data_IF_317318902363
#
_entry.id   IF_317318902363
#
_cell.length_a   1.000
_cell.length_b   1.000
_cell.length_c   1.000
_cell.angle_alpha   90.00
_cell.angle_beta   90.00
_cell.angle_gamma   90.00
#
_symmetry.space_group_name_H-M   'P 1'
#
loop_
_entity.id
_entity.type
_entity.pdbx_description
1 polymer ?
#
# COMPACT_ATOMS: atom_id res chain seq x y z
N UNK A 1 12.53 -0.96 3.34
CA UNK A 1 11.12 -0.78 2.48
C UNK A 1 10.24 -1.24 3.67
N UNK A 2 9.30 -0.05 3.31
CA UNK A 2 8.01 -0.24 4.77
C UNK A 2 6.87 -1.03 4.11
N UNK A 3 6.24 -1.86 5.07
CA UNK A 3 4.88 -2.58 5.21
C UNK A 3 3.43 -1.70 5.40
N UNK A 4 2.73 -1.26 4.75
CA UNK A 4 1.48 -0.37 4.98
C UNK A 4 0.28 -2.06 4.97
N UNK A 5 -0.15 -1.81 6.50
CA UNK A 5 -1.04 -2.54 6.90
C UNK A 5 -2.36 -1.47 6.16
N UNK A 6 -3.15 -2.21 5.16
CA UNK A 6 -4.44 -1.81 4.41
C UNK A 6 -5.74 -1.87 5.93
N UNK A 7 -6.10 -0.40 6.21
CA UNK A 7 -7.45 -0.91 7.22
C UNK A 7 -8.74 -0.73 6.73
N UNK A 8 -9.69 -1.75 6.14
CA UNK A 8 -10.87 -1.42 5.55
C UNK A 8 -12.28 -0.95 5.74
N UNK A 9 -11.63 -0.41 7.29
CA UNK A 9 -12.51 0.21 8.35
C UNK A 9 -11.39 0.75 9.14
N UNK A 10 -11.91 2.03 10.13
CA UNK A 10 -11.06 2.60 11.65
C UNK A 10 -12.09 2.05 12.57
N UNK A 11 -12.86 1.05 12.67
CA UNK A 11 -13.16 0.57 14.41
C UNK A 11 -12.38 0.61 14.97
N UNK A 12 -13.00 1.10 16.32
CA UNK A 12 -12.21 1.10 17.95
C UNK A 12 -11.37 -0.03 18.19
N UNK A 13 -11.95 -0.94 17.60
CA UNK A 13 -11.02 -2.57 18.14
C UNK A 13 -9.68 -2.48 17.44
N UNK A 14 -9.45 -2.14 16.22
CA UNK A 14 -8.25 -1.71 15.12
C UNK A 14 -7.60 -0.74 15.49
N UNK A 15 -7.78 0.26 16.05
CA UNK A 15 -7.30 1.13 16.10
C UNK A 15 -6.70 0.99 17.69
N UNK A 16 -7.29 0.19 18.77
CA UNK A 16 -6.61 -0.32 20.17
C UNK A 16 -5.67 -1.39 19.63
N UNK A 17 -5.76 -2.30 18.73
CA UNK A 17 -4.77 -3.31 18.42
C UNK A 17 -3.30 -2.73 17.67
N UNK A 18 -3.87 -1.09 16.99
CA UNK A 18 -2.52 -0.55 16.48
C UNK A 18 -1.89 0.07 17.27
N UNK A 19 -2.44 0.35 18.61
CA UNK A 19 -2.06 0.77 19.86
C UNK A 19 -0.88 0.24 20.36
N UNK A 20 -1.52 -1.07 20.48
CA UNK A 20 -0.57 -2.00 21.43
C UNK A 20 0.36 -2.61 20.23
N UNK A 21 0.50 -2.69 18.91
CA UNK A 21 1.71 -2.84 17.83
C UNK A 21 2.51 -2.09 17.91
N UNK A 22 1.74 -0.26 17.62
CA UNK A 22 3.06 0.36 17.95
C UNK A 22 4.10 0.58 19.26
N UNK A 23 3.75 -0.14 19.85
CA UNK A 23 4.81 -0.13 21.45
C UNK A 23 5.76 -1.09 21.04
N UNK A 24 5.97 -2.42 20.27
CA UNK A 24 6.90 -3.21 19.77
C UNK A 24 7.16 -3.14 18.47
N UNK A 25 6.51 -2.69 16.97
CA UNK A 25 6.89 -2.57 16.02
C UNK A 25 6.41 -1.16 15.63
N UNK A 26 7.15 -1.03 14.20
CA UNK A 26 7.20 0.02 13.27
C UNK A 26 5.81 -0.07 12.60
N UNK A 27 4.92 0.81 12.76
CA UNK A 27 3.49 0.71 12.15
C UNK A 27 3.23 1.80 11.01
N UNK A 28 3.11 0.98 10.28
CA UNK A 28 2.81 2.19 8.55
C UNK A 28 1.53 1.63 8.56
N UNK A 29 0.83 2.47 7.93
CA UNK A 29 -0.96 2.09 7.69
C UNK A 29 -1.38 2.92 6.66
N UNK A 30 -2.07 2.42 5.72
CA UNK A 30 -2.90 2.96 3.97
C UNK A 30 -3.71 2.67 4.90
N UNK A 31 -4.51 4.09 4.94
CA UNK A 31 -6.38 4.68 5.01
C UNK A 31 -6.82 5.14 3.53
N UNK A 32 -7.68 3.92 2.93
CA UNK A 32 -8.39 4.50 2.02
C UNK A 32 -9.56 5.93 2.13
N UNK A 33 -9.69 6.82 1.54
CA UNK A 33 -10.34 8.44 1.03
C UNK A 33 -12.08 8.08 1.03
N UNK A 34 -11.97 6.51 0.48
CA UNK A 34 -13.41 6.22 0.28
C UNK A 34 -14.28 5.62 1.37
N UNK A 35 -13.28 4.98 2.29
CA UNK A 35 -13.86 4.63 3.94
C UNK A 35 -14.41 5.82 4.68
N UNK A 36 -13.66 7.06 4.42
CA UNK A 36 -13.60 8.26 5.62
C UNK A 36 -14.94 8.61 4.75
N UNK A 37 -15.20 9.21 3.55
CA UNK A 37 -16.05 9.62 2.98
C UNK A 37 -17.52 9.08 2.99
N UNK A 38 -17.46 6.89 3.53
CA UNK A 38 -18.94 7.07 3.53
C UNK A 38 -19.20 6.54 4.63
N UNK A 39 -18.32 6.90 5.62
CA UNK A 39 -18.42 6.73 7.29
C UNK A 39 -17.48 8.14 7.71
N UNK A 40 -18.24 9.22 7.71
CA UNK A 40 -17.91 10.63 8.08
C UNK A 40 -17.16 10.32 9.33
N UNK A 41 -17.92 9.79 10.94
CA UNK A 41 -16.87 9.63 12.18
C UNK A 41 -15.50 9.04 12.35
N UNK A 42 -15.48 8.31 10.98
CA UNK A 42 -14.07 7.81 10.95
C UNK A 42 -12.56 8.67 10.54
N UNK A 43 -13.43 10.32 10.67
CA UNK A 43 -12.08 11.00 10.13
C UNK A 43 -12.01 11.75 11.88
N UNK A 44 -12.26 11.14 13.20
CA UNK A 44 -11.94 11.93 14.00
C UNK A 44 -11.10 10.45 14.43
N UNK A 45 -10.86 9.20 13.96
CA UNK A 45 -10.43 8.23 13.92
C UNK A 45 -8.15 8.85 13.53
N UNK A 46 -8.64 9.83 12.39
CA UNK A 46 -7.34 10.09 12.29
C UNK A 46 -6.31 10.73 13.12
N UNK A 47 -6.80 11.52 13.83
CA UNK A 47 -6.07 12.05 15.45
C UNK A 47 -5.39 10.74 16.28
N UNK A 48 -6.13 9.49 16.49
CA UNK A 48 -5.33 8.95 17.47
C UNK A 48 -4.75 7.84 16.41
N UNK A 49 -4.90 7.94 15.39
CA UNK A 49 -4.02 6.93 14.18
C UNK A 49 -2.70 7.94 13.86
N UNK A 50 -2.71 9.00 14.03
CA UNK A 50 -1.18 9.36 13.96
C UNK A 50 -0.08 9.28 15.21
N UNK A 51 -1.13 9.46 16.77
CA UNK A 51 -0.08 9.47 17.45
C UNK A 51 0.57 7.70 17.31
N UNK A 52 -0.12 6.45 16.80
CA UNK A 52 -0.18 4.76 16.87
C UNK A 52 1.20 5.02 15.66
N UNK A 53 1.01 5.28 14.72
CA UNK A 53 1.44 4.98 13.52
C UNK A 53 2.61 5.75 12.97
N UNK A 54 3.63 5.60 12.63
CA UNK A 54 5.11 5.56 12.00
C UNK A 54 4.77 6.61 11.03
N UNK A 55 4.38 6.09 10.05
CA UNK A 55 3.78 6.76 8.69
C UNK A 55 2.16 6.24 8.22
N UNK A 56 1.59 7.12 7.90
CA UNK A 56 0.19 7.10 7.08
C UNK A 56 -0.16 7.68 5.95
N UNK A 57 -0.07 6.46 4.62
CA UNK A 57 -0.51 6.57 3.52
C UNK A 57 -2.35 6.64 3.19
N UNK A 58 -2.87 8.15 2.73
CA UNK A 58 -3.90 8.13 2.09
C UNK A 58 -4.17 7.97 0.58
N UNK A 59 -4.91 6.65 0.22
CA UNK A 59 -5.27 6.08 -1.00
C UNK A 59 -6.48 6.97 -1.35
N UNK A 60 -7.14 7.36 -2.92
CA UNK A 60 -8.95 7.30 -3.33
C UNK A 60 -9.34 6.65 -2.51
N UNK A 61 -8.83 5.23 -2.67
CA UNK A 61 -10.10 3.73 -2.79
C UNK A 61 -10.74 3.67 -4.13
N UNK A 62 -10.24 4.17 -5.40
CA UNK A 62 -10.39 3.18 -6.62
C UNK A 62 -10.74 2.36 -6.52
N UNK A 63 -9.85 1.18 -5.88
CA UNK A 63 -10.44 -0.29 -6.06
C UNK A 63 -11.62 -0.37 -5.27
N UNK A 64 -12.00 0.13 -4.30
CA UNK A 64 -13.51 -0.01 -3.44
C UNK A 64 -14.45 0.65 -4.09
N UNK A 65 -14.41 1.78 -4.52
CA UNK A 65 -15.25 2.13 -5.33
C UNK A 65 -15.59 1.72 -6.58
N UNK A 66 -14.56 1.40 -7.40
CA UNK A 66 -14.86 0.53 -8.14
C UNK A 66 -15.80 -0.35 -8.53
N UNK A 67 -16.30 -1.51 -7.26
CA UNK A 67 -16.96 -2.37 -7.25
C UNK A 67 -18.22 -1.67 -6.36
N UNK A 68 -18.46 -0.77 -5.91
CA UNK A 68 -19.28 0.03 -5.68
C UNK A 68 -20.82 0.68 -6.93
N UNK A 69 -19.60 1.12 -8.14
CA UNK A 69 -19.97 2.06 -8.93
C UNK A 69 -19.47 3.31 -8.34
N UNK A 70 -18.99 3.87 -7.54
CA UNK A 70 -19.13 5.51 -6.85
C UNK A 70 -17.69 5.65 -7.89
N UNK A 71 -17.59 7.13 -8.16
CA UNK A 71 -17.01 8.04 -8.65
C UNK A 71 -16.15 8.83 -7.70
N UNK A 72 -14.93 8.74 -7.73
CA UNK A 72 -14.04 9.49 -6.52
C UNK A 72 -14.49 10.89 -7.38
N UNK A 73 -14.69 11.77 -6.78
CA UNK A 73 -14.27 13.50 -7.53
C UNK A 73 -12.80 14.02 -6.82
N UNK A 74 -12.09 14.06 -7.90
CA UNK A 74 -10.62 14.26 -7.46
C UNK A 74 -10.41 15.48 -6.84
N UNK A 75 -11.15 16.59 -6.73
CA UNK A 75 -11.37 18.38 -6.46
C UNK A 75 -11.56 17.90 -4.87
N UNK A 76 -12.82 17.36 -4.59
CA UNK A 76 -13.07 16.97 -3.24
C UNK A 76 -11.80 15.91 -2.22
N UNK A 77 -11.13 14.85 -3.02
CA UNK A 77 -10.35 14.20 -2.34
C UNK A 77 -9.00 14.98 -2.34
N UNK A 78 -8.50 15.74 -3.65
CA UNK A 78 -7.32 16.88 -3.34
C UNK A 78 -7.87 17.78 -1.66
N UNK A 79 -9.13 18.51 -2.03
CA UNK A 79 -9.29 19.09 -0.86
C UNK A 79 -8.86 18.75 0.04
N UNK A 80 -9.78 17.53 0.65
CA UNK A 80 -9.53 16.68 1.66
C UNK A 80 -8.41 16.41 2.24
N UNK A 81 -7.43 15.90 1.23
CA UNK A 81 -5.94 16.08 1.30
C UNK A 81 -5.21 17.03 1.97
N UNK A 82 -5.14 18.33 1.34
CA UNK A 82 -4.82 19.39 1.79
C UNK A 82 -5.27 19.50 3.00
N UNK A 83 -6.59 19.46 3.79
CA UNK A 83 -7.06 19.64 4.91
C UNK A 83 -6.83 18.98 6.17
N UNK A 84 -6.30 17.43 5.49
CA UNK A 84 -5.08 16.48 6.63
C UNK A 84 -4.09 16.54 6.23
N UNK A 85 -3.24 17.41 5.97
CA UNK A 85 -2.01 17.31 5.31
C UNK A 85 -0.76 17.10 6.58
N UNK A 86 -1.52 17.52 8.06
CA UNK A 86 -0.33 17.64 8.95
C UNK A 86 -0.75 15.98 9.84
N UNK A 87 -1.38 15.26 9.30
CA UNK A 87 -1.81 14.18 9.63
C UNK A 87 -1.13 12.69 8.64
N UNK A 88 -1.04 13.54 7.66
CA UNK A 88 -1.12 12.43 6.50
C UNK A 88 0.06 12.50 5.78
N UNK A 89 0.97 11.25 5.89
CA UNK A 89 2.71 11.75 5.44
C UNK A 89 2.65 11.49 3.74
N UNK A 90 1.97 10.49 3.39
CA UNK A 90 1.99 9.92 2.30
C UNK A 90 0.24 10.47 1.54
N UNK A 91 0.50 11.14 0.30
CA UNK A 91 -1.09 11.29 -0.96
C UNK A 91 -0.60 10.20 -1.85
N UNK A 92 -1.73 9.37 -2.06
CA UNK A 92 -1.74 8.44 -3.07
C UNK A 92 -3.20 9.05 -4.33
N UNK A 93 -1.93 9.87 -5.65
CA UNK A 93 -2.80 10.52 -6.46
C UNK A 93 -4.30 9.05 -7.46
N UNK A 94 -5.41 9.91 -7.17
CA UNK A 94 -6.64 8.85 -7.52
C UNK A 94 -6.15 8.50 -8.92
N UNK A 95 -6.18 7.06 -9.33
CA UNK A 95 -6.35 6.04 -10.01
C UNK A 95 -7.11 5.37 -10.62
N UNK A 96 -7.49 4.78 -11.71
CA UNK A 96 -8.83 4.02 -12.25
C UNK A 96 -7.40 2.10 -12.82
N UNK A 97 -8.10 1.40 -11.48
CA UNK A 97 -7.42 -0.01 -11.95
C UNK A 97 -8.28 -0.42 -13.65
N UNK A 98 -6.80 -0.80 -14.50
CA UNK A 98 -6.47 -0.91 -15.08
C UNK A 98 -7.12 -0.10 -16.58
N UNK A 99 -7.33 1.30 -16.19
CA UNK A 99 -7.51 1.91 -17.33
C UNK A 99 -6.48 2.94 -17.13
N UNK A 100 -5.20 2.40 -18.01
CA UNK A 100 -4.26 3.76 -17.85
C UNK A 100 -4.44 5.29 -18.29
N UNK A 101 -5.03 5.54 -19.59
CA UNK A 101 -5.16 7.23 -20.08
C UNK A 101 -6.30 7.93 -19.16
N UNK A 102 -7.39 7.17 -18.30
CA UNK A 102 -7.76 7.86 -17.50
C UNK A 102 -7.33 7.97 -15.84
N UNK A 103 -6.22 7.25 -15.53
CA UNK A 103 -5.45 7.42 -14.78
C UNK A 103 -4.37 8.43 -14.80
N UNK A 104 -3.81 8.54 -15.69
CA UNK A 104 -3.19 9.87 -16.24
C UNK A 104 -3.80 11.05 -16.24
N UNK A 105 -5.22 11.45 -16.54
CA UNK A 105 -6.05 12.15 -16.89
C UNK A 105 -6.49 12.54 -15.26
N UNK A 106 -6.71 11.77 -14.35
CA UNK A 106 -6.86 12.12 -13.09
C UNK A 106 -5.34 12.50 -12.16
N UNK A 107 -4.65 11.78 -12.43
CA UNK A 107 -3.09 11.99 -11.91
C UNK A 107 -2.85 13.54 -12.47
N UNK A 108 -3.04 14.58 -13.49
CA UNK A 108 -2.84 15.37 -14.07
C UNK A 108 -3.88 16.58 -13.74
N UNK A 109 -5.29 16.65 -13.33
CA UNK A 109 -6.12 16.90 -12.59
C UNK A 109 -6.00 17.27 -11.35
N UNK A 110 -5.68 15.83 -10.87
CA UNK A 110 -5.09 16.08 -8.85
C UNK A 110 -4.15 16.62 -8.99
N UNK A 111 -2.97 17.02 -9.65
CA UNK A 111 -2.05 17.74 -9.65
C UNK A 111 -1.66 19.55 -9.42
N UNK A 112 -3.00 19.50 -10.59
CA UNK A 112 -3.48 21.21 -11.48
C UNK A 112 -3.83 21.41 -9.59
N UNK A 113 -4.50 20.57 -8.57
CA UNK A 113 -5.42 20.86 -7.49
C UNK A 113 -4.21 20.83 -5.98
N UNK A 114 -4.21 19.65 -6.26
CA UNK A 114 -3.29 19.44 -5.08
C UNK A 114 -1.89 19.56 -5.33
N UNK A 115 -1.06 20.66 -4.16
CA UNK A 115 -0.03 21.70 -4.49
C UNK A 115 1.21 20.80 -3.64
N UNK A 116 0.81 19.59 -2.64
CA UNK A 116 1.62 18.77 -2.01
C UNK A 116 2.40 17.58 -2.98
N UNK A 117 3.50 16.89 -2.06
CA UNK A 117 3.70 15.93 -2.31
C UNK A 117 2.52 14.53 -2.54
N UNK A 118 3.03 13.86 -3.81
CA UNK A 118 1.83 12.50 -3.65
C UNK A 118 2.51 11.86 -4.80
N UNK A 119 2.28 10.57 -4.19
CA UNK A 119 3.15 9.18 -5.22
C UNK A 119 1.30 8.70 -6.83
N UNK A 120 2.15 9.28 -7.87
CA UNK A 120 1.33 8.95 -8.77
C UNK A 120 1.34 7.05 -8.57
N UNK A 121 0.47 6.92 -10.30
CA UNK A 121 0.55 5.68 -9.89
C UNK A 121 0.42 4.98 -11.31
N UNK A 122 0.72 3.80 -11.66
CA UNK A 122 0.86 3.18 -12.94
C UNK A 122 0.16 1.84 -12.64
N UNK A 123 -0.39 2.17 -13.90
CA UNK A 123 -1.67 1.37 -14.23
C UNK A 123 -1.45 0.32 -15.35
N UNK A 124 -2.00 -0.52 -15.57
CA UNK A 124 -1.91 -1.28 -16.61
C UNK A 124 -2.45 -2.79 -16.36
N UNK A 125 -2.88 -3.60 -17.97
CA UNK A 125 -3.34 -4.94 -18.33
C UNK A 125 -2.01 -5.36 -18.49
N UNK A 126 -0.93 -5.14 -19.13
CA UNK A 126 0.15 -5.66 -19.73
C UNK A 126 1.82 -4.92 -19.23
N UNK A 127 2.84 -4.98 -19.57
CA UNK A 127 3.96 -4.38 -18.86
C UNK A 127 4.14 -3.10 -19.95
N UNK A 128 3.87 -2.91 -21.14
CA UNK A 128 4.14 -2.00 -21.72
C UNK A 128 2.90 -0.92 -21.45
N UNK A 129 1.79 -1.26 -20.96
CA UNK A 129 0.74 -0.30 -20.48
C UNK A 129 0.83 0.39 -19.48
N UNK A 130 1.99 -0.10 -18.27
CA UNK A 130 2.38 0.28 -16.78
C UNK A 130 3.62 1.35 -17.44
N UNK A 131 4.33 0.55 -18.30
CA UNK A 131 5.80 1.92 -18.90
C UNK A 131 5.31 3.04 -19.41
N UNK A 132 4.07 3.26 -20.26
CA UNK A 132 3.47 4.19 -20.74
C UNK A 132 2.91 4.91 -19.58
N UNK A 133 2.51 4.65 -18.62
CA UNK A 133 1.71 5.12 -17.84
C UNK A 133 2.93 6.11 -16.96
N UNK A 134 3.99 4.96 -16.75
CA UNK A 134 5.20 5.58 -15.80
C UNK A 134 5.79 7.00 -16.48
N UNK A 135 5.85 6.83 -17.98
CA UNK A 135 6.70 7.78 -18.70
C UNK A 135 6.11 8.87 -18.71
N UNK A 136 4.74 8.74 -18.40
CA UNK A 136 4.24 10.29 -18.50
C UNK A 136 3.33 10.70 -16.62
N UNK A 137 3.50 9.81 -16.03
CA UNK A 137 3.21 10.45 -14.56
C UNK A 137 4.76 10.83 -13.74
N UNK A 138 5.94 9.89 -14.24
CA UNK A 138 7.70 10.31 -13.45
C UNK A 138 7.50 11.46 -13.46
N UNK A 139 7.20 12.37 -14.01
CA UNK A 139 8.04 13.94 -13.64
C UNK A 139 6.86 14.64 -12.49
N UNK A 140 5.94 14.12 -12.52
CA UNK A 140 5.23 14.19 -10.93
C UNK A 140 5.52 14.04 -9.99
N UNK A 141 6.59 12.76 -9.91
CA UNK A 141 6.33 12.40 -8.64
C UNK A 141 7.73 12.34 -8.28
N UNK A 142 7.55 12.54 -6.38
CA UNK A 142 8.45 13.01 -5.68
C UNK A 142 9.65 11.93 -5.37
N UNK A 143 9.96 11.15 -7.07
CA UNK A 143 11.16 10.16 -6.24
C UNK A 143 10.22 8.75 -6.01
N UNK A 144 9.18 8.48 -5.83
CA UNK A 144 8.50 7.17 -5.59
C UNK A 144 7.31 7.15 -6.29
N UNK A 145 6.82 6.17 -7.17
CA UNK A 145 6.06 5.34 -8.01
C UNK A 145 4.87 4.56 -7.20
N UNK A 146 3.78 4.03 -7.51
CA UNK A 146 2.66 3.62 -6.73
C UNK A 146 2.42 2.84 -8.10
N UNK A 147 2.71 1.41 -8.02
CA UNK A 147 2.11 0.54 -9.22
C UNK A 147 0.95 -0.56 -8.89
N UNK A 148 -0.27 -0.05 -9.35
CA UNK A 148 -1.80 -0.40 -9.17
C UNK A 148 -1.74 -1.95 -9.64
N UNK A 149 -3.16 -2.14 -9.25
CA UNK A 149 -3.64 -3.52 -10.66
C UNK A 149 -3.34 -4.44 -10.26
N UNK A 150 -1.89 -5.20 -9.25
CA UNK A 150 -1.47 -5.96 -9.41
C UNK A 150 -1.73 -7.26 -8.39
N UNK A 151 -3.05 -7.07 -7.81
CA UNK A 151 -3.72 -8.32 -6.93
C UNK A 151 -4.18 -9.46 -8.04
N UNK A 152 -4.67 -9.27 -9.74
CA UNK A 152 -5.24 -10.26 -10.67
C UNK A 152 -4.15 -10.96 -10.70
N UNK A 153 -2.72 -10.55 -10.57
CA UNK A 153 -1.12 -11.28 -10.48
C UNK A 153 -0.77 -12.41 -9.66
N UNK A 154 -1.35 -12.60 -8.66
CA UNK A 154 -1.17 -13.05 -7.40
C UNK A 154 -0.42 -14.55 -7.11
N UNK A 155 -1.51 -14.93 -8.52
CA UNK A 155 -0.55 -16.89 -8.52
C UNK A 155 -0.37 -16.52 -10.24
N UNK A 156 0.80 -15.58 -10.89
CA UNK A 156 1.07 -15.10 -12.00
C UNK A 156 2.70 -14.79 -11.41
N UNK A 157 3.75 -15.53 -11.04
CA UNK A 157 4.93 -14.71 -10.38
C UNK A 157 5.68 -14.42 -11.80
N UNK A 158 5.34 -15.03 -12.74
CA UNK A 158 6.44 -14.90 -13.77
C UNK A 158 6.12 -13.29 -14.49
N UNK A 159 4.20 -12.69 -14.62
CA UNK A 159 4.09 -11.60 -15.05
C UNK A 159 4.09 -10.62 -13.96
N UNK A 160 4.01 -10.72 -12.91
CA UNK A 160 4.67 -10.22 -11.85
C UNK A 160 5.67 -9.40 -12.08
N UNK A 161 6.25 -10.60 -12.27
CA UNK A 161 8.02 -9.96 -12.58
C UNK A 161 8.40 -9.16 -13.68
N UNK A 162 7.73 -9.51 -14.92
CA UNK A 162 8.02 -9.08 -16.18
C UNK A 162 7.57 -7.30 -15.89
N UNK A 163 6.34 -7.23 -14.72
CA UNK A 163 5.66 -5.50 -14.92
C UNK A 163 6.62 -5.16 -14.28
N UNK A 164 7.28 -5.53 -12.67
CA UNK A 164 7.70 -4.93 -11.66
C UNK A 164 9.53 -4.26 -12.71
N UNK A 165 9.99 -5.76 -13.01
CA UNK A 165 11.69 -5.64 -13.73
C UNK A 165 11.63 -4.07 -14.16
N UNK A 166 11.16 -3.70 -15.72
CA UNK A 166 11.30 -2.74 -16.27
C UNK A 166 10.74 -1.32 -15.46
N UNK A 167 10.11 -1.34 -14.64
CA UNK A 167 9.43 -0.18 -13.74
C UNK A 167 10.43 0.12 -12.94
N UNK A 168 11.16 -1.24 -12.21
CA UNK A 168 12.15 -0.77 -11.34
C UNK A 168 13.65 0.03 -11.94
N UNK A 169 14.01 -0.36 -13.37
CA UNK A 169 15.20 0.80 -13.66
C UNK A 169 15.25 2.45 -13.75
N UNK A 170 14.10 2.73 -13.62
CA UNK A 170 13.30 3.83 -13.70
C UNK A 170 12.88 4.50 -12.29
N UNK A 171 11.95 3.63 -11.62
CA UNK A 171 11.80 4.70 -10.22
C UNK A 171 11.87 3.37 -8.99
N UNK A 172 11.73 4.25 -7.97
CA UNK A 172 11.35 3.44 -6.62
C UNK A 172 10.06 3.17 -6.46
N UNK A 173 9.76 1.77 -5.60
CA UNK A 173 8.30 1.61 -6.10
C UNK A 173 7.33 1.66 -4.95
N UNK A 174 6.25 2.21 -4.98
CA UNK A 174 5.30 1.40 -3.61
C UNK A 174 4.11 0.58 -4.93
N UNK A 175 4.25 -0.71 -3.99
CA UNK A 175 3.56 -2.00 -4.85
C UNK A 175 2.38 -2.15 -4.37
N UNK A 176 0.82 -1.66 -5.14
CA UNK A 176 -0.39 -1.71 -3.96
C UNK A 176 -0.97 -3.26 -4.03
N UNK A 177 -1.05 -3.56 -3.47
CA UNK A 177 -2.03 -4.92 -3.19
C UNK A 177 -1.25 -6.15 -2.73
N UNK A 178 -0.19 -6.06 -2.58
CA UNK A 178 1.07 -7.13 -2.67
C UNK A 178 0.94 -8.10 -1.16
N UNK A 179 0.86 -9.09 -1.55
CA UNK A 179 1.23 -10.02 0.09
C UNK A 179 2.68 -10.21 0.19
N UNK A 180 2.56 -11.17 1.32
CA UNK A 180 3.79 -12.25 2.00
C UNK A 180 4.53 -12.83 0.71
N UNK A 181 3.45 -13.09 0.05
CA UNK A 181 3.65 -14.60 -1.17
C UNK A 181 4.74 -13.88 -2.51
N UNK A 182 4.42 -12.34 -2.53
CA UNK A 182 5.10 -11.81 -3.99
C UNK A 182 6.06 -11.38 -3.30
N UNK A 183 6.33 -10.54 -2.12
CA UNK A 183 7.55 -10.41 -1.58
C UNK A 183 8.79 -11.06 -1.57
N UNK A 184 8.00 -12.61 -1.36
CA UNK A 184 9.37 -13.52 -1.69
C UNK A 184 9.48 -14.12 -3.02
N UNK A 185 8.44 -13.72 -3.98
CA UNK A 185 8.88 -13.72 -5.60
C UNK A 185 9.84 -12.84 -5.94
N UNK A 186 9.61 -11.49 -5.72
CA UNK A 186 10.50 -10.20 -5.86
C UNK A 186 12.14 -10.28 -5.07
N UNK A 187 11.88 -10.85 -3.50
CA UNK A 187 13.21 -11.60 -3.05
C UNK A 187 14.04 -12.47 -4.00
N UNK A 188 13.28 -13.73 -4.80
CA UNK A 188 14.24 -14.54 -5.57
C UNK A 188 14.34 -14.09 -7.00
N UNK A 189 13.89 -13.00 -7.04
CA UNK A 189 14.06 -12.01 -8.33
C UNK A 189 14.78 -10.81 -8.41
N UNK A 190 15.88 -10.60 -6.85
CA UNK A 190 16.65 -9.46 -7.00
C UNK A 190 15.69 -8.18 -7.33
N UNK A 191 14.24 -8.13 -7.14
CA UNK A 191 13.63 -7.00 -7.31
C UNK A 191 13.25 -5.95 -6.00
N UNK A 192 14.17 -6.53 -5.07
CA UNK A 192 13.49 -6.26 -3.63
C UNK A 192 14.04 -4.84 -3.53
N UNK A 193 15.42 -4.53 -3.87
CA UNK A 193 15.89 -3.10 -3.75
C UNK A 193 15.40 -2.10 -4.70
N UNK A 194 14.47 -2.15 -5.17
CA UNK A 194 13.58 -0.91 -6.14
C UNK A 194 12.17 -1.05 -5.44
N UNK A 195 11.79 -1.54 -4.67
CA UNK A 195 10.82 -1.58 -4.08
C UNK A 195 10.85 -0.55 -2.67
N UNK A 196 10.17 0.63 -2.51
CA UNK A 196 10.30 1.56 -1.30
C UNK A 196 9.30 0.98 0.12
N UNK A 197 8.05 0.47 -1.00
CA UNK A 197 7.04 0.00 0.00
C UNK A 197 6.18 -1.04 -0.82
N UNK A 198 5.09 -1.39 0.24
CA UNK A 198 4.20 -2.35 -0.33
C UNK A 198 2.65 -2.07 0.80
N UNK A 199 1.62 -1.96 0.50
CA UNK A 199 0.44 -2.61 1.26
C UNK A 199 -0.41 -4.06 1.38
N UNK A 200 -0.69 -4.42 2.21
CA UNK A 200 -1.39 -5.49 2.02
C UNK A 200 -2.67 -5.32 2.94
N UNK A 201 -3.50 -5.78 2.51
CA UNK A 201 -5.20 -6.15 3.44
C UNK A 201 -4.81 -7.89 4.38
N UNK A 202 -3.90 -8.78 3.83
CA UNK A 202 -3.48 -9.80 3.68
C UNK A 202 -3.79 -10.19 5.74
N UNK A 203 -3.17 -9.52 5.86
CA UNK A 203 -3.05 -9.50 8.02
C UNK A 203 -4.50 -10.06 7.93
N UNK A 204 -5.67 -9.90 7.50
CA UNK A 204 -7.21 -10.24 7.80
C UNK A 204 -7.18 -11.74 7.86
N UNK A 205 -6.23 -12.52 6.51
CA UNK A 205 -6.53 -13.73 6.03
C UNK A 205 -5.99 -14.57 7.81
N UNK A 206 -5.15 -13.58 8.23
CA UNK A 206 -4.92 -14.61 9.24
C UNK A 206 -6.17 -14.08 10.56
N UNK A 207 -6.82 -13.90 10.65
CA UNK A 207 -7.81 -13.73 11.59
C UNK A 207 -9.04 -15.24 10.72
N UNK A 208 -9.21 -14.88 9.40
CA UNK A 208 -9.80 -15.75 8.51
C UNK A 208 -9.80 -17.03 8.70
N UNK A 209 -8.34 -17.37 8.80
CA UNK A 209 -8.21 -18.94 8.42
C UNK A 209 -7.31 -19.56 9.48
N UNK A 210 -6.76 -18.80 10.49
CA UNK A 210 -6.05 -19.08 11.93
C UNK A 210 -6.11 -18.33 13.15
N UNK A 211 -7.28 -18.31 13.24
CA UNK A 211 -7.98 -17.68 14.48
C UNK A 211 -7.87 -18.40 15.59
N UNK A 212 -8.33 -19.93 15.08
CA UNK A 212 -8.66 -21.00 16.29
C UNK A 212 -7.30 -21.59 16.46
N UNK A 213 -6.44 -21.79 15.59
CA UNK A 213 -5.49 -22.64 15.36
C UNK A 213 -4.07 -22.13 16.07
N UNK A 214 -3.72 -20.94 15.19
CA UNK A 214 -2.29 -20.26 15.80
C UNK A 214 -2.66 -18.97 16.53
N UNK A 215 -3.86 -18.08 16.23
CA UNK A 215 -3.57 -17.08 17.13
C UNK A 215 -4.33 -17.36 18.44
N UNK A 216 -5.39 -17.88 18.85
CA UNK A 216 -6.07 -18.36 19.92
C UNK A 216 -6.48 -17.01 20.35
N UNK A 217 -7.58 -16.43 20.13
CA UNK A 217 -7.47 -14.61 20.64
C UNK A 217 -8.28 -14.82 22.02
N UNK A 218 -8.43 -14.13 22.88
CA UNK A 218 -9.12 -13.58 23.96
C UNK A 218 -10.13 -12.83 23.78
N UNK A 219 -10.15 -11.69 22.67
CA UNK A 219 -10.93 -10.82 22.38
C UNK A 219 -11.03 -10.69 21.14
N UNK A 220 -11.62 -9.40 20.51
CA UNK A 220 -11.62 -8.81 19.41
C UNK A 220 -10.11 -8.09 18.71
N UNK A 221 -9.73 -7.53 20.28
CA UNK A 221 -8.33 -6.38 20.43
C UNK A 221 -7.06 -7.35 19.81
N UNK A 222 -7.28 -8.27 20.66
CA UNK A 222 -5.99 -9.67 20.54
C UNK A 222 -6.35 -10.12 19.49
N UNK A 223 -7.37 -10.10 18.58
CA UNK A 223 -7.26 -10.85 17.40
C UNK A 223 -6.86 -10.15 16.44
N UNK A 224 -7.22 -9.33 16.50
CA UNK A 224 -6.43 -8.09 15.25
C UNK A 224 -5.20 -7.56 15.52
N UNK A 225 -4.25 -7.38 16.63
CA UNK A 225 -3.29 -7.37 17.28
C UNK A 225 -2.39 -8.36 16.58
N UNK A 226 -2.87 -10.11 17.23
CA UNK A 226 -1.64 -11.02 16.85
C UNK A 226 -1.63 -11.26 15.00
N UNK A 227 -2.86 -10.95 14.82
CA UNK A 227 -2.99 -11.25 13.06
C UNK A 227 -2.19 -10.14 12.62
N UNK A 228 -1.85 -8.80 12.57
CA UNK A 228 -1.34 -7.77 12.26
C UNK A 228 0.58 -7.95 12.54
N UNK A 229 0.75 -8.74 13.89
CA UNK A 229 1.88 -8.86 14.43
C UNK A 229 2.80 -10.02 13.70
N UNK A 230 1.48 -11.06 13.68
CA UNK A 230 2.33 -12.28 12.72
C UNK A 230 2.46 -11.71 11.35
N UNK A 231 1.61 -11.47 10.39
CA UNK A 231 1.53 -10.91 9.33
C UNK A 231 3.32 -10.13 9.38
N UNK A 232 3.86 -9.21 9.82
CA UNK A 232 4.64 -8.25 9.75
C UNK A 232 6.22 -9.58 9.86
N UNK A 233 5.57 -10.00 10.72
CA UNK A 233 6.78 -11.06 11.06
C UNK A 233 7.18 -12.01 10.23
N UNK A 234 5.98 -12.31 8.90
CA UNK A 234 6.40 -12.95 8.11
C UNK A 234 6.75 -12.54 7.17
N UNK A 235 6.07 -11.50 6.64
CA UNK A 235 7.17 -10.34 5.78
C UNK A 235 8.35 -10.07 5.95
N UNK A 236 8.88 -10.00 6.73
CA UNK A 236 10.14 -9.01 7.35
C UNK A 236 11.01 -10.42 7.14
N UNK A 237 10.56 -11.36 7.49
CA UNK A 237 11.69 -12.76 7.46
C UNK A 237 11.80 -12.99 6.15
N UNK A 238 10.81 -12.87 4.95
CA UNK A 238 11.20 -12.76 3.62
C UNK A 238 12.54 -11.55 3.05
N UNK A 239 12.32 -10.82 3.54
CA UNK A 239 12.91 -9.20 3.27
C UNK A 239 14.57 -10.00 4.25
N UNK A 240 14.77 -9.91 5.05
CA UNK A 240 15.79 -10.44 5.57
C UNK A 240 16.48 -12.02 4.73
N UNK A 241 15.89 -12.53 4.91
CA UNK A 241 16.52 -13.64 3.73
C UNK A 241 16.90 -12.91 2.37
N UNK A 242 16.67 -12.23 2.04
CA UNK A 242 17.12 -11.82 1.06
C UNK A 242 18.50 -10.92 1.15
N UNK A 243 18.27 -10.13 2.26
CA UNK A 243 19.68 -9.32 2.38
C UNK A 243 20.89 -9.84 3.11
N UNK A 244 20.24 -11.15 3.72
CA UNK A 244 21.25 -11.85 4.15
C UNK A 244 22.14 -13.14 2.74
N UNK A 245 21.07 -13.24 1.85
CA UNK A 245 22.11 -13.93 0.92
C UNK A 245 22.60 -12.74 0.05
N UNK A 246 22.49 -11.94 -0.11
CA UNK A 246 23.11 -10.95 -0.86
C UNK A 246 24.64 -10.47 -0.14
N UNK A 247 24.38 -10.33 0.86
CA UNK A 247 26.02 -10.00 1.94
C UNK A 247 26.50 -11.04 1.51
N UNK A 248 25.90 -12.40 2.02
CA UNK A 248 27.08 -13.48 1.62
C UNK A 248 27.86 -13.90 -0.32
N UNK A 249 26.62 -13.04 -1.17
CA UNK A 249 27.40 -13.35 -1.90
C UNK A 249 28.09 -12.04 -2.61
N UNK A 250 28.34 -11.15 -2.10
CA UNK A 250 29.44 -10.05 -1.73
C UNK A 250 30.66 -10.03 -1.10
N UNK A 251 31.07 -11.36 -0.46
CA UNK A 251 31.97 -11.66 0.25
C UNK A 251 32.87 -12.60 -0.92
N UNK A 252 32.53 -12.81 -1.58
CA UNK A 252 33.40 -13.91 -2.46
C UNK A 252 33.56 -13.16 -3.96
N UNK A 253 34.18 -11.94 -4.26
CA UNK A 253 34.97 -11.23 -5.22
C UNK A 253 35.97 -10.26 -4.44
#
# INVERSE_FOLDING_TARGET
MKIYLVLPDLSYSKIKALELLSRELEVNILVSYSTLKMKPKYVDWLKPLRIVSSNIMLDSGAYHLLRYGIKVNVEEYAQFALKYSSIIDHVVAPDVPEDPEKTVERTLQFAKIYKGEFIPVAQGREPREYMDTLNTITRLANGIIGVGGLDKYKRKPKKLVDIIKPLCRKAKLHLFGIGARHVGVLSKSNLLECVDSFDSVSWLYEIKYRRHSLLKPQNIVDANYKAMKIYLNRVSKHIIQHRGSWLWMRGYY
#
